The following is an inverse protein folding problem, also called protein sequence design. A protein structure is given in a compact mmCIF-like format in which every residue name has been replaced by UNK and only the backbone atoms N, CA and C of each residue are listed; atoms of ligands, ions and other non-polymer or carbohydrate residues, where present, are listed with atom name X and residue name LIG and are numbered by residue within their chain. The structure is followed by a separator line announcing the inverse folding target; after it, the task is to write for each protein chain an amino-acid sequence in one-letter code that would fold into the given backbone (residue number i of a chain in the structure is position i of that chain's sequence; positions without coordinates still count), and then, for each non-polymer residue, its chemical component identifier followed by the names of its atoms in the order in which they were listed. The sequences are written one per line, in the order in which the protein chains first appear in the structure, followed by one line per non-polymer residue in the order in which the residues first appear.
data_IF_231568537922
#
_entry.id   IF_231568537922
#
_cell.length_a   1.000
_cell.length_b   1.000
_cell.length_c   1.000
_cell.angle_alpha   90.00
_cell.angle_beta   90.00
_cell.angle_gamma   90.00
#
_symmetry.space_group_name_H-M   'P 1'
#
loop_
_entity.id
_entity.type
_entity.pdbx_description
1 polymer ?
#
# COMPACT_ATOMS: atom_id res chain seq x y z
N UNK A 1 4.05 21.91 58.06
CA UNK A 1 4.14 20.73 57.15
C UNK A 1 3.27 20.70 55.65
N UNK A 2 4.11 21.22 54.54
CA UNK A 2 3.65 21.59 53.31
C UNK A 2 3.44 20.22 52.59
N UNK A 3 1.96 19.89 52.06
CA UNK A 3 1.65 19.05 51.57
C UNK A 3 2.56 19.10 49.91
N UNK A 4 3.42 18.83 49.74
CA UNK A 4 4.07 18.72 48.31
C UNK A 4 2.72 17.79 47.53
N UNK A 5 1.28 18.02 47.46
CA UNK A 5 0.35 17.11 46.18
C UNK A 5 1.27 17.22 44.72
N UNK A 6 2.54 16.16 44.69
CA UNK A 6 2.62 16.01 43.17
C UNK A 6 1.25 15.91 42.35
N UNK A 7 1.11 16.72 41.46
CA UNK A 7 -0.31 16.92 41.17
C UNK A 7 0.88 15.82 39.81
N UNK A 8 0.42 14.55 39.58
CA UNK A 8 0.72 13.72 38.37
C UNK A 8 0.03 14.41 36.72
N UNK A 9 0.35 15.22 36.30
CA UNK A 9 0.05 15.61 35.18
C UNK A 9 -0.03 14.38 34.68
N UNK A 10 -1.44 13.58 34.32
CA UNK A 10 -1.52 12.71 33.42
C UNK A 10 -1.57 13.06 32.21
N UNK A 11 -0.03 12.68 31.44
CA UNK A 11 0.33 12.91 30.01
C UNK A 11 -0.91 12.50 29.04
N UNK A 12 -1.52 13.57 28.61
CA UNK A 12 -2.18 12.78 27.26
C UNK A 12 -1.81 12.09 26.60
N UNK A 13 -2.42 11.15 25.98
CA UNK A 13 -1.98 10.06 25.03
C UNK A 13 -2.47 10.48 24.00
N UNK A 14 -1.74 10.70 22.53
CA UNK A 14 -2.78 11.02 21.04
C UNK A 14 -3.23 10.23 20.87
N UNK A 15 -4.50 10.66 20.38
CA UNK A 15 -5.76 9.80 19.76
C UNK A 15 -4.88 8.95 18.46
N UNK A 16 -4.52 9.60 17.77
CA UNK A 16 -4.14 9.21 16.20
C UNK A 16 -3.14 7.71 16.73
N UNK A 17 -1.62 8.15 17.52
CA UNK A 17 -1.03 7.31 17.40
C UNK A 17 -0.66 6.87 18.96
N UNK A 18 -0.98 6.89 19.59
CA UNK A 18 -0.50 7.17 21.14
C UNK A 18 0.22 7.16 21.62
N UNK A 19 1.10 8.13 21.26
CA UNK A 19 2.55 8.75 21.89
C UNK A 19 1.72 10.08 22.82
N UNK A 20 3.29 9.73 23.85
CA UNK A 20 2.91 11.19 24.66
C UNK A 20 2.76 12.50 24.26
N UNK A 21 2.03 13.17 24.32
CA UNK A 21 1.57 14.65 23.96
C UNK A 21 2.58 15.85 24.96
N UNK A 22 3.28 16.35 24.34
CA UNK A 22 4.16 17.27 24.70
C UNK A 22 3.45 18.32 24.54
N UNK A 23 3.13 18.84 23.95
CA UNK A 23 2.45 20.05 23.23
C UNK A 23 0.42 19.11 23.15
N UNK A 24 -0.25 19.31 23.94
CA UNK A 24 -1.43 18.83 23.22
C UNK A 24 -2.38 19.71 22.67
N UNK A 25 -2.62 19.16 21.57
CA UNK A 25 -3.51 20.08 20.02
C UNK A 25 -4.80 19.02 20.65
N UNK A 26 -5.87 19.84 21.48
CA UNK A 26 -7.46 19.38 21.31
C UNK A 26 -8.24 19.79 19.96
N UNK A 27 -8.74 18.77 19.15
CA UNK A 27 -9.46 18.85 18.43
C UNK A 27 -10.64 17.71 18.28
N UNK A 28 -11.66 18.07 18.03
CA UNK A 28 -13.33 17.23 18.02
C UNK A 28 -12.75 16.43 19.57
N UNK A 29 -13.04 17.06 20.17
CA UNK A 29 -12.67 16.23 21.73
C UNK A 29 -11.48 15.27 21.97
N UNK A 30 -10.92 15.13 21.21
CA UNK A 30 -9.90 14.33 21.53
C UNK A 30 -7.90 14.89 21.39
N UNK A 31 -7.39 14.48 22.83
CA UNK A 31 -5.68 14.66 21.91
C UNK A 31 -4.94 14.37 21.24
N UNK A 32 -4.07 15.41 20.54
CA UNK A 32 -2.88 15.15 19.66
C UNK A 32 -2.05 15.20 20.00
N UNK A 33 -0.78 15.01 19.65
CA UNK A 33 0.87 15.16 19.68
C UNK A 33 1.43 16.24 19.12
N UNK A 34 0.70 16.24 18.07
CA UNK A 34 1.19 17.07 17.12
C UNK A 34 -0.10 17.79 15.76
N UNK A 35 0.50 18.65 15.25
CA UNK A 35 -0.99 19.05 13.64
C UNK A 35 -1.04 18.08 13.17
N UNK A 36 -0.29 17.20 13.00
CA UNK A 36 0.53 16.40 11.75
C UNK A 36 -1.08 15.06 11.77
N UNK A 37 -1.21 14.40 13.28
CA UNK A 37 -1.95 13.39 13.81
C UNK A 37 -3.45 14.18 13.60
N UNK A 38 -3.79 15.51 14.16
CA UNK A 38 -4.76 16.12 14.09
C UNK A 38 -5.51 16.01 12.58
N UNK A 39 -4.76 16.31 11.77
CA UNK A 39 -4.86 16.90 10.52
C UNK A 39 -5.22 15.44 9.80
N UNK A 40 -4.45 14.46 9.75
CA UNK A 40 -4.68 12.90 9.56
C UNK A 40 -6.03 12.39 10.31
N UNK A 41 -6.23 12.47 11.43
CA UNK A 41 -7.41 12.57 11.97
C UNK A 41 -8.54 12.79 11.62
N UNK A 42 -8.65 14.51 10.59
CA UNK A 42 -9.75 14.76 10.55
C UNK A 42 -9.81 14.65 8.54
N UNK A 43 -8.85 14.14 8.30
CA UNK A 43 -9.10 13.63 6.81
C UNK A 43 -9.55 12.09 6.74
N UNK A 44 -9.50 11.51 8.07
CA UNK A 44 -9.62 10.37 7.35
C UNK A 44 -11.51 10.80 8.15
N UNK A 45 -12.23 11.11 9.19
CA UNK A 45 -13.10 11.31 9.85
C UNK A 45 -13.87 11.80 8.66
N UNK A 46 -13.51 13.18 7.74
CA UNK A 46 -14.44 14.07 6.82
C UNK A 46 -14.75 12.68 5.86
N UNK A 47 -14.02 11.31 5.58
CA UNK A 47 -14.22 10.90 4.45
C UNK A 47 -14.64 9.93 4.82
N UNK A 48 -15.55 9.59 5.92
CA UNK A 48 -16.55 8.41 6.33
C UNK A 48 -15.73 7.11 7.09
N UNK A 49 -14.22 7.33 7.01
CA UNK A 49 -13.25 6.52 7.90
C UNK A 49 -13.32 6.46 8.69
N UNK A 50 -14.03 6.94 9.72
CA UNK A 50 -13.94 6.50 11.18
C UNK A 50 -13.55 5.40 12.08
N UNK A 51 -14.15 4.72 11.28
CA UNK A 51 -14.14 2.85 11.65
C UNK A 51 -12.39 2.34 11.45
N UNK A 52 -11.62 2.91 10.90
CA UNK A 52 -10.36 3.20 11.31
C UNK A 52 -10.04 3.12 12.66
N UNK A 53 -10.41 3.91 13.83
CA UNK A 53 -10.12 4.19 15.10
C UNK A 53 -10.78 3.16 15.90
N UNK A 54 -12.27 2.39 15.24
CA UNK A 54 -12.68 1.59 16.17
C UNK A 54 -11.57 0.03 15.68
N UNK A 55 -10.57 -0.35 14.93
CA UNK A 55 -10.29 -1.32 14.17
C UNK A 55 -9.22 -1.37 16.10
N UNK A 56 -8.76 -0.56 15.96
CA UNK A 56 -7.46 -0.80 16.92
C UNK A 56 -7.22 0.24 17.71
N UNK A 57 -6.74 0.39 19.36
CA UNK A 57 -6.56 2.02 20.22
C UNK A 57 -5.41 2.40 19.48
N UNK A 58 -5.45 3.67 19.25
CA UNK A 58 -4.62 4.18 18.45
C UNK A 58 -3.35 4.09 17.44
N UNK A 59 -4.39 3.51 16.15
CA UNK A 59 -3.79 3.06 14.99
C UNK A 59 -3.24 3.34 14.31
N UNK A 60 -2.83 4.39 14.09
CA UNK A 60 -1.98 5.56 13.58
C UNK A 60 -0.69 5.69 14.10
N UNK A 61 0.04 6.11 12.78
CA UNK A 61 1.83 6.03 12.80
C UNK A 61 1.61 8.00 12.62
N UNK A 62 2.65 8.35 13.67
CA UNK A 62 2.87 9.89 13.51
C UNK A 62 3.78 10.40 12.23
N UNK A 63 3.09 11.10 11.72
CA UNK A 63 3.00 11.75 10.37
C UNK A 63 4.60 12.45 10.50
N UNK A 64 5.90 11.37 10.22
CA UNK A 64 6.84 12.27 10.99
C UNK A 64 7.24 13.17 9.93
N UNK A 65 7.53 14.63 10.28
CA UNK A 65 8.05 16.14 9.44
C UNK A 65 9.14 15.14 8.10
N UNK A 66 8.91 14.41 7.69
CA UNK A 66 9.53 13.64 6.42
C UNK A 66 9.57 14.79 4.92
N UNK A 67 10.03 15.70 4.45
CA UNK A 67 10.15 16.75 3.62
C UNK A 67 9.25 16.03 2.34
N UNK A 68 8.33 16.53 1.91
CA UNK A 68 7.81 16.68 0.93
C UNK A 68 8.34 16.35 -0.77
N UNK A 69 9.68 16.98 -0.50
CA UNK A 69 10.51 16.62 -1.58
C UNK A 69 11.19 15.27 -2.34
N UNK A 70 11.23 14.42 -1.32
CA UNK A 70 11.48 13.38 -1.14
C UNK A 70 10.85 12.58 -2.20
N UNK A 71 9.52 12.82 -3.08
CA UNK A 71 9.17 11.99 -4.01
C UNK A 71 8.88 13.23 -5.25
N UNK A 72 10.20 13.68 -5.42
CA UNK A 72 10.11 14.78 -6.22
C UNK A 72 10.48 14.43 -7.93
N UNK A 73 11.49 13.25 -7.85
CA UNK A 73 11.46 12.11 -8.78
C UNK A 73 10.33 11.64 -9.09
N UNK A 74 8.92 11.42 -8.92
CA UNK A 74 8.12 11.00 -9.41
C UNK A 74 7.09 12.01 -10.48
N UNK A 75 7.65 13.17 -10.39
CA UNK A 75 7.31 14.13 -11.36
C UNK A 75 7.79 13.71 -12.41
N UNK A 76 8.85 13.22 -12.97
CA UNK A 76 9.25 12.90 -14.00
C UNK A 76 8.55 11.42 -14.93
N UNK A 77 7.69 11.81 -15.88
CA UNK A 77 7.12 10.50 -16.53
C UNK A 77 7.81 9.49 -16.90
N UNK A 78 9.01 9.51 -17.05
CA UNK A 78 10.13 8.05 -17.62
C UNK A 78 10.16 7.33 -16.69
N UNK A 79 10.14 8.51 -15.32
CA UNK A 79 10.72 7.29 -14.06
C UNK A 79 9.24 6.46 -13.69
N UNK A 80 8.25 7.51 -13.94
CA UNK A 80 6.95 6.98 -12.84
C UNK A 80 6.58 5.71 -13.88
N UNK A 81 6.85 5.75 -14.97
CA UNK A 81 6.49 4.72 -16.31
C UNK A 81 7.29 3.11 -15.81
N UNK A 82 8.52 3.97 -15.52
CA UNK A 82 9.40 2.24 -15.16
C UNK A 82 8.83 1.69 -13.76
N UNK A 83 8.40 2.46 -13.31
CA UNK A 83 7.67 2.01 -11.39
C UNK A 83 6.27 1.62 -11.67
N UNK A 84 5.72 1.13 -12.99
CA UNK A 84 4.42 0.85 -13.21
C UNK A 84 4.53 -0.62 -13.44
N UNK A 85 3.92 -1.17 -12.83
CA UNK A 85 3.99 -3.03 -13.08
C UNK A 85 2.99 -3.20 -14.22
N UNK A 86 1.90 -2.55 -14.17
CA UNK A 86 1.26 -2.74 -15.64
C UNK A 86 1.21 -1.08 -15.95
N UNK A 87 0.30 -0.57 -17.47
CA UNK A 87 0.17 0.50 -17.92
C UNK A 87 -0.21 0.44 -18.82
N UNK A 88 -1.59 1.31 -19.45
CA UNK A 88 -2.64 1.25 -20.53
C UNK A 88 -2.72 2.88 -20.48
N UNK A 89 -3.87 3.25 -21.56
CA UNK A 89 -4.13 4.53 -22.45
C UNK A 89 -4.24 5.11 -20.91
N UNK A 90 -5.35 4.44 -20.12
CA UNK A 90 -6.01 4.87 -19.12
C UNK A 90 -5.83 4.74 -17.47
N UNK A 91 -5.16 3.60 -17.23
CA UNK A 91 -5.42 3.07 -16.07
C UNK A 91 -3.42 2.67 -15.37
N UNK A 92 -3.03 2.94 -14.53
CA UNK A 92 -1.59 2.29 -14.35
C UNK A 92 -1.91 1.96 -12.99
N UNK A 93 -0.70 0.43 -12.91
CA UNK A 93 -0.75 -0.22 -11.56
C UNK A 93 0.75 -0.21 -11.24
N UNK A 94 0.61 0.04 -9.89
CA UNK A 94 1.53 0.05 -9.35
C UNK A 94 2.01 -0.61 -8.05
N UNK A 95 3.06 -1.37 -7.72
CA UNK A 95 3.27 -1.89 -6.43
C UNK A 95 4.35 -1.28 -5.69
N UNK A 96 3.84 -0.71 -4.33
CA UNK A 96 4.27 0.06 -3.15
C UNK A 96 4.97 -0.70 -2.18
N UNK A 97 6.24 -0.34 -1.88
CA UNK A 97 6.69 -1.09 -0.59
C UNK A 97 6.53 -0.39 0.28
N UNK A 98 5.49 -0.82 1.54
CA UNK A 98 5.44 0.41 2.67
C UNK A 98 5.42 -0.57 4.04
N UNK A 99 7.06 -0.71 4.39
CA UNK A 99 7.28 -1.00 5.79
C UNK A 99 6.22 -1.07 7.18
N UNK A 100 5.77 0.22 7.34
CA UNK A 100 5.00 0.28 7.79
C UNK A 100 3.53 -0.70 8.42
N UNK A 101 3.40 -1.17 7.55
CA UNK A 101 2.33 -2.15 7.65
C UNK A 101 2.53 -3.52 8.34
N UNK A 102 1.99 -3.38 9.60
CA UNK A 102 2.18 -4.26 10.70
C UNK A 102 0.39 -4.35 11.35
N UNK A 103 -0.29 -3.60 11.09
CA UNK A 103 -1.69 -3.77 11.90
C UNK A 103 -2.90 -4.09 10.97
N UNK A 104 -4.02 -4.37 11.39
CA UNK A 104 -5.27 -4.22 10.70
C UNK A 104 -6.06 -3.35 10.18
N UNK A 105 -5.78 -2.49 10.99
CA UNK A 105 -6.44 -0.55 10.44
C UNK A 105 -5.00 -0.22 9.65
N UNK A 106 -4.00 -0.24 9.57
CA UNK A 106 -2.96 -0.63 8.35
C UNK A 106 -3.13 -0.62 7.04
N UNK A 107 -3.68 -1.87 7.31
CA UNK A 107 -4.45 -2.89 6.05
C UNK A 107 -5.54 -2.39 5.54
N UNK A 108 -6.58 -2.06 6.11
CA UNK A 108 -8.01 -1.56 6.33
C UNK A 108 -7.55 -0.38 5.27
N UNK A 109 -7.02 0.77 6.00
CA UNK A 109 -6.73 2.25 5.36
C UNK A 109 -6.15 2.09 4.44
N UNK A 110 -4.70 1.17 3.80
CA UNK A 110 -4.79 1.23 2.74
C UNK A 110 -5.60 0.50 1.31
N UNK A 111 -5.77 -0.53 1.75
CA UNK A 111 -7.30 -0.94 0.72
C UNK A 111 -8.39 0.04 0.67
N UNK A 112 -9.10 0.58 1.59
CA UNK A 112 -9.84 1.86 1.58
C UNK A 112 -9.32 3.08 1.05
N UNK A 113 -8.10 2.91 -0.17
CA UNK A 113 -7.55 4.18 -0.43
C UNK A 113 -8.66 5.35 -1.77
N UNK A 114 -8.97 4.50 -2.39
CA UNK A 114 -10.08 4.64 -2.91
C UNK A 114 -11.25 6.02 -2.12
N UNK A 115 -11.13 6.03 -1.23
CA UNK A 115 -12.42 6.74 -0.58
C UNK A 115 -11.49 7.98 0.02
N UNK A 116 -10.02 8.16 -0.19
CA UNK A 116 -9.51 9.11 0.20
C UNK A 116 -8.56 10.08 -1.38
N UNK A 117 -8.77 9.05 -2.42
CA UNK A 117 -7.91 9.13 -3.94
C UNK A 117 -9.16 9.30 -4.76
N UNK A 118 -9.91 9.87 -5.53
CA UNK A 118 -10.60 9.57 -5.88
C UNK A 118 -10.64 8.20 -7.25
N UNK A 119 -9.38 8.96 -8.09
CA UNK A 119 -8.59 8.08 -9.00
C UNK A 119 -8.15 6.97 -8.72
N UNK A 120 -8.22 6.16 -7.44
CA UNK A 120 -7.79 5.35 -7.14
C UNK A 120 -9.12 3.79 -7.67
N UNK A 121 -9.24 2.84 -8.00
CA UNK A 121 -10.25 2.25 -8.24
C UNK A 121 -10.13 0.87 -7.57
N UNK A 122 -8.51 0.44 -7.20
CA UNK A 122 -8.42 -0.79 -6.55
C UNK A 122 -7.07 -0.60 -5.77
N UNK A 123 -7.49 -1.26 -4.44
CA UNK A 123 -6.11 -1.09 -3.39
C UNK A 123 -5.96 -2.59 -2.76
N UNK A 124 -4.91 -3.31 -3.05
CA UNK A 124 -4.67 -4.80 -2.19
C UNK A 124 -3.27 -4.67 -1.07
N UNK A 125 -3.37 -5.53 -0.17
CA UNK A 125 -2.62 -5.03 0.60
C UNK A 125 -1.51 -6.69 0.55
N UNK A 126 -0.84 -7.11 0.50
CA UNK A 126 -0.09 -8.03 0.62
C UNK A 126 0.55 -8.12 2.19
N UNK A 127 0.61 -8.37 3.29
CA UNK A 127 0.58 -8.62 4.37
C UNK A 127 2.50 -9.03 4.49
N UNK A 128 2.32 -10.24 3.84
CA UNK A 128 3.67 -10.88 4.42
C UNK A 128 4.84 -10.32 3.22
N UNK A 129 5.13 -9.54 2.26
CA UNK A 129 5.97 -8.90 1.77
C UNK A 129 5.84 -7.08 1.98
N UNK A 130 5.04 -6.83 2.95
CA UNK A 130 4.57 -5.03 3.34
C UNK A 130 4.66 -4.70 1.79
N UNK A 131 4.14 -4.97 0.92
CA UNK A 131 3.49 -4.36 -0.42
C UNK A 131 2.11 -3.95 -0.35
N UNK A 132 1.60 -2.96 -0.84
CA UNK A 132 0.19 -2.15 -1.84
C UNK A 132 0.73 -2.24 -3.46
N UNK A 133 -0.87 -3.22 -4.01
CA UNK A 133 -0.81 -3.23 -5.42
C UNK A 133 -2.11 -2.15 -5.88
N UNK A 134 -1.33 -0.58 -6.15
CA UNK A 134 -2.75 -0.06 -6.28
C UNK A 134 -2.82 0.22 -7.51
N UNK A 135 -4.34 0.34 -8.16
CA UNK A 135 -4.51 0.66 -9.51
C UNK A 135 -5.73 1.62 -9.87
N UNK A 136 -5.23 2.73 -10.47
CA UNK A 136 -5.45 4.00 -10.49
C UNK A 136 -5.80 4.77 -11.76
N UNK A 137 -6.41 5.58 -12.25
CA UNK A 137 -6.88 6.18 -13.21
C UNK A 137 -5.84 7.21 -13.41
N UNK A 138 -4.74 7.42 -14.43
CA UNK A 138 -4.02 8.33 -14.80
C UNK A 138 -4.38 10.04 -14.78
N UNK A 139 -5.63 9.58 -15.54
CA UNK A 139 -6.20 11.10 -15.38
C UNK A 139 -6.77 11.91 -14.66
N UNK A 140 -7.16 11.32 -13.39
CA UNK A 140 -7.52 11.39 -12.36
C UNK A 140 -6.68 11.92 -11.00
N UNK A 141 -5.46 10.76 -11.22
CA UNK A 141 -4.81 10.56 -9.90
C UNK A 141 -3.25 10.22 -11.09
N UNK A 142 -1.89 10.71 -10.01
CA UNK A 142 -0.75 10.45 -11.00
C UNK A 142 0.34 9.60 -9.21
N UNK A 143 1.25 9.06 -9.60
CA UNK A 143 1.89 8.19 -8.80
C UNK A 143 2.65 9.21 -7.71
N UNK A 144 2.70 10.42 -7.99
CA UNK A 144 3.51 10.87 -6.89
C UNK A 144 2.30 12.09 -6.38
N UNK A 145 1.21 11.83 -6.59
CA UNK A 145 0.14 12.78 -5.61
C UNK A 145 -0.02 11.37 -4.43
N UNK A 146 -0.22 9.72 -5.16
CA UNK A 146 -0.31 8.78 -4.20
C UNK A 146 0.57 8.39 -3.13
N UNK A 147 1.63 8.96 -3.70
CA UNK A 147 2.74 8.66 -2.69
C UNK A 147 2.65 9.92 -1.46
N UNK A 148 2.37 11.28 -2.36
CA UNK A 148 2.21 12.32 -1.22
C UNK A 148 1.29 12.47 -0.29
N UNK A 149 0.12 11.35 -0.46
CA UNK A 149 -1.28 11.22 0.36
C UNK A 149 -0.92 10.00 1.09
N UNK A 150 -0.23 9.19 1.23
CA UNK A 150 0.67 7.85 1.88
C UNK A 150 1.49 8.01 2.93
N UNK A 151 2.31 9.49 3.16
CA UNK A 151 2.96 9.95 3.20
C UNK A 151 2.80 11.25 4.23
N UNK A 152 1.57 11.60 3.98
CA UNK A 152 0.63 12.55 4.91
C UNK A 152 -0.45 11.97 5.77
N UNK A 153 -0.79 10.46 5.50
CA UNK A 153 -1.08 9.54 6.37
C UNK A 153 -0.08 8.72 7.23
N UNK A 154 0.85 8.78 7.20
CA UNK A 154 2.22 8.59 8.02
C UNK A 154 2.78 7.42 7.36
N UNK A 155 2.50 6.95 6.26
CA UNK A 155 2.77 6.01 5.85
C UNK A 155 4.56 5.97 4.50
N UNK A 156 5.42 5.39 5.08
CA UNK A 156 6.70 5.98 4.24
C UNK A 156 6.73 4.71 2.64
N UNK A 157 6.22 5.35 1.68
CA UNK A 157 6.79 4.75 0.38
C UNK A 157 8.47 4.21 0.09
N UNK A 158 8.88 2.88 0.10
CA UNK A 158 9.61 3.19 -0.93
C UNK A 158 9.69 2.58 -2.12
N UNK A 159 10.26 3.09 -2.99
CA UNK A 159 10.77 2.68 -4.26
C UNK A 159 11.81 2.45 -4.45
N UNK A 160 11.65 0.58 -5.00
CA UNK A 160 13.19 0.35 -4.53
C UNK A 160 13.48 0.19 -6.29
N UNK A 161 14.11 1.27 -7.07
CA UNK A 161 14.33 0.79 -8.67
C UNK A 161 15.02 -0.20 -8.75
N UNK A 162 15.89 -0.99 -8.11
CA UNK A 162 17.18 -1.99 -8.54
C UNK A 162 15.92 -3.25 -8.64
N UNK A 163 14.36 -3.56 -8.18
CA UNK A 163 13.61 -4.49 -7.74
C UNK A 163 12.77 -4.59 -9.47
N UNK A 164 13.41 -3.26 -10.00
CA UNK A 164 12.23 -3.39 -11.35
C UNK A 164 12.51 -4.18 -12.97
N UNK A 165 13.90 -4.53 -12.43
CA UNK A 165 14.49 -5.40 -13.40
C UNK A 165 13.99 -6.74 -13.07
N UNK A 166 13.78 -6.98 -11.76
CA UNK A 166 14.04 -8.19 -11.07
C UNK A 166 11.71 -8.81 -11.06
N UNK A 167 11.39 -8.01 -11.20
CA UNK A 167 9.50 -8.21 -11.16
C UNK A 167 9.32 -8.40 -12.51
N UNK A 168 9.58 -7.68 -13.28
CA UNK A 168 9.60 -8.04 -15.04
C UNK A 168 10.18 -9.19 -15.23
N UNK A 169 11.27 -9.78 -15.11
CA UNK A 169 11.90 -11.52 -15.04
C UNK A 169 11.06 -12.17 -14.34
N UNK A 170 10.41 -12.03 -13.00
CA UNK A 170 10.04 -12.83 -12.36
C UNK A 170 8.71 -13.51 -12.96
N UNK A 171 7.55 -12.67 -13.17
CA UNK A 171 6.64 -12.49 -14.05
C UNK A 171 6.52 -13.40 -15.51
N UNK A 172 7.79 -13.26 -15.65
CA UNK A 172 7.49 -14.00 -17.33
C UNK A 172 8.17 -15.41 -16.91
N UNK A 173 9.08 -15.81 -15.53
CA UNK A 173 9.66 -17.07 -15.63
C UNK A 173 8.58 -17.78 -14.59
N UNK A 174 7.60 -17.47 -14.29
CA UNK A 174 6.74 -18.53 -13.80
C UNK A 174 5.83 -18.43 -14.81
N UNK A 175 5.26 -17.85 -15.82
CA UNK A 175 4.53 -18.30 -16.83
C UNK A 175 4.78 -18.96 -18.10
N UNK A 176 6.48 -19.05 -18.03
CA UNK A 176 7.12 -19.82 -19.24
C UNK A 176 6.95 -21.16 -18.46
N UNK A 177 7.73 -21.12 -17.52
CA UNK A 177 7.52 -22.71 -16.60
C UNK A 177 6.54 -23.30 -16.63
N UNK A 178 4.55 -22.54 -16.52
CA UNK A 178 3.29 -23.31 -16.47
C UNK A 178 3.34 -23.49 -18.02
N UNK A 179 3.60 -22.90 -18.66
CA UNK A 179 3.15 -22.97 -20.32
C UNK A 179 4.20 -24.75 -20.50
N UNK A 180 5.35 -24.72 -20.36
CA UNK A 180 6.37 -25.81 -20.46
C UNK A 180 6.19 -26.92 -19.84
N UNK A 181 5.53 -26.93 -19.10
CA UNK A 181 5.20 -28.38 -18.30
C UNK A 181 3.56 -28.57 -18.81
N UNK A 182 2.74 -27.91 -19.34
CA UNK A 182 1.22 -28.07 -19.80
C UNK A 182 2.05 -28.32 -21.33
N UNK A 183 2.83 -27.85 -21.97
CA UNK A 183 3.33 -28.21 -23.01
C UNK A 183 3.78 -29.80 -23.56
N UNK A 184 4.75 -29.96 -22.55
CA UNK A 184 5.16 -31.29 -22.27
C UNK A 184 4.28 -32.49 -21.89
N UNK A 185 3.44 -32.12 -21.22
CA UNK A 185 2.30 -32.95 -20.95
C UNK A 185 0.79 -33.41 -22.46
N UNK A 186 1.08 -32.19 -23.04
CA UNK A 186 -0.07 -31.80 -24.13
C UNK A 186 1.21 -33.21 -25.18
N UNK A 187 2.50 -32.91 -25.64
CA UNK A 187 3.07 -33.56 -26.40
C UNK A 187 3.32 -34.95 -26.06
N UNK A 188 3.31 -35.62 -25.19
CA UNK A 188 3.25 -36.88 -24.58
C UNK A 188 2.16 -37.94 -24.65
N UNK A 189 0.40 -36.78 -24.73
CA UNK A 189 -0.52 -37.08 -24.46
C UNK A 189 -0.67 -37.57 -26.55
N UNK A 190 -0.78 -36.49 -27.03
CA UNK A 190 -0.28 -36.84 -28.95
C UNK A 190 0.36 -37.68 -29.12
N UNK A 191 1.40 -38.17 -28.79
CA UNK A 191 2.61 -38.94 -29.00
C UNK A 191 1.58 -40.52 -28.43
N UNK A 192 1.37 -40.56 -27.28
CA UNK A 192 0.31 -42.27 -27.66
C UNK A 192 -1.11 -42.27 -27.65
N UNK A 193 -1.63 -40.85 -28.35
CA UNK A 193 -2.70 -40.73 -29.02
C UNK A 193 -2.09 -41.98 -30.26
N UNK A 194 -1.69 -41.47 -30.67
CA UNK A 194 -1.11 -41.55 -32.33
C UNK A 194 -0.67 -42.93 -32.27
N UNK A 195 0.28 -43.47 -31.78
CA UNK A 195 1.22 -44.66 -31.28
C UNK A 195 -0.28 -45.96 -31.26
N UNK A 196 -1.40 -45.25 -30.32
CA UNK A 196 -2.68 -46.36 -30.54
C UNK A 196 -3.50 -46.08 -31.76
N UNK A 197 -3.32 -44.71 -32.62
CA UNK A 197 -3.63 -44.88 -33.70
C UNK A 197 -3.62 -45.47 -34.88
N UNK A 198 -2.60 -45.37 -35.02
CA UNK A 198 -1.79 -46.67 -35.74
C UNK A 198 -1.59 -47.98 -35.70
N UNK A 199 -1.02 -48.28 -34.42
CA UNK A 199 -1.37 -49.93 -34.44
C UNK A 199 -2.72 -50.25 -34.06
N UNK A 200 -3.59 -49.70 -33.97
CA UNK A 200 -4.82 -49.91 -34.60
C UNK A 200 -5.63 -50.23 -35.83
N UNK A 201 -4.63 -49.58 -36.51
CA UNK A 201 -5.43 -49.51 -38.35
C UNK A 201 -4.45 -50.33 -39.25
N UNK A 202 -3.47 -50.97 -38.49
CA UNK A 202 -2.56 -51.98 -39.16
C UNK A 202 -3.14 -53.68 -38.48
N UNK A 203 -3.71 -53.69 -37.40
CA UNK A 203 -4.57 -54.77 -37.32
C UNK A 203 -5.96 -55.09 -38.15
#
# INVERSE_FOLDING_TARGET
ALDKNCLATERALCHHCGENCEETIRSYGYSFCCQGCATVYDILSSNGMGQYYSLEKNPGISPQKIRKEKYSFLTDEDTSKKLYSFENNTLAQVELSIPAIHCISCIWLIENLNKLAPGVIRSEVNVGKKTARVVFRKNETNLKELATLLLDLGYHVDFNLADLDKHKKSQNRSLISKISVAGFCFGNIMLFSFTYYLVLNTL
#
